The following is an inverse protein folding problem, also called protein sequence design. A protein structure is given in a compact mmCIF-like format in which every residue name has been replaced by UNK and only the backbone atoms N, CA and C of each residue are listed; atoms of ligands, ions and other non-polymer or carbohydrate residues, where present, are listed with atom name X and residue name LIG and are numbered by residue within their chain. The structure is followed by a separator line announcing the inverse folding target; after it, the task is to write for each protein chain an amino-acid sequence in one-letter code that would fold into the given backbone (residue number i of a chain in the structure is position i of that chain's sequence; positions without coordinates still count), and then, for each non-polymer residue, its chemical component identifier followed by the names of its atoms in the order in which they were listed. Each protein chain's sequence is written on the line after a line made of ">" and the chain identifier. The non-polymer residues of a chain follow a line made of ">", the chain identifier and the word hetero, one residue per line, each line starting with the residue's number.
data_IF_774988452764
#
_entry.id   IF_774988452764
#
_cell.length_a   1.000
_cell.length_b   1.000
_cell.length_c   1.000
_cell.angle_alpha   90.00
_cell.angle_beta   90.00
_cell.angle_gamma   90.00
#
_symmetry.space_group_name_H-M   'P 1'
#
loop_
_entity.id
_entity.type
_entity.pdbx_description
1 polymer ?
#
# COMPACT_ATOMS: atom_id res chain seq x y z
N UNK A 1 3.00 1.22 15.39
CA UNK A 1 3.35 0.76 13.78
C UNK A 1 4.17 1.14 13.00
N UNK A 2 5.42 0.79 12.25
CA UNK A 2 5.96 1.62 11.85
C UNK A 2 5.78 1.96 10.05
N UNK A 3 6.05 2.95 9.58
CA UNK A 3 5.07 3.18 7.80
C UNK A 3 5.23 2.06 7.33
N UNK A 4 6.73 1.63 6.92
CA UNK A 4 6.37 0.18 6.43
C UNK A 4 5.33 -0.68 6.34
N UNK A 5 5.23 -1.16 8.13
CA UNK A 5 4.40 -1.68 8.14
C UNK A 5 2.88 -1.57 8.07
N UNK A 6 2.61 -0.21 7.93
CA UNK A 6 1.19 0.32 7.98
C UNK A 6 0.87 0.00 6.17
N UNK A 7 1.41 0.48 5.29
CA UNK A 7 1.20 0.16 4.00
C UNK A 7 1.38 -1.60 3.57
N UNK A 8 2.15 -1.93 4.38
CA UNK A 8 1.97 -3.52 3.63
C UNK A 8 0.29 -4.23 4.89
N UNK A 9 0.35 -4.07 5.93
CA UNK A 9 -1.12 -4.36 6.37
C UNK A 9 -2.11 -3.91 6.06
N UNK A 10 -2.49 -2.54 4.93
CA UNK A 10 -3.73 -2.24 4.03
C UNK A 10 -2.95 -2.91 2.86
N UNK A 11 -2.06 -3.34 2.23
CA UNK A 11 -2.04 -4.66 1.17
C UNK A 11 -2.72 -5.90 1.74
N UNK A 12 -2.20 -6.34 2.68
CA UNK A 12 -2.81 -7.40 2.77
C UNK A 12 -4.04 -7.78 3.43
N UNK A 13 -4.85 -6.77 4.10
CA UNK A 13 -6.29 -6.90 4.22
C UNK A 13 -6.94 -6.38 2.94
N UNK A 14 -6.50 -6.36 1.66
CA UNK A 14 -7.04 -6.89 0.39
C UNK A 14 -7.20 -8.12 -0.45
N UNK A 15 -5.87 -8.75 0.28
CA UNK A 15 -5.60 -10.30 0.25
C UNK A 15 -7.15 -11.44 -0.41
N UNK A 16 -7.21 -12.06 -1.36
CA UNK A 16 -8.63 -12.18 -1.72
C UNK A 16 -9.42 -11.67 -2.71
N UNK A 17 -9.72 -10.58 -2.58
CA UNK A 17 -10.00 -9.38 -3.93
C UNK A 17 -10.22 -9.49 -4.81
N UNK A 18 -10.89 -10.24 -5.44
CA UNK A 18 -11.42 -10.58 -7.06
C UNK A 18 -11.67 -8.92 -7.92
N UNK A 19 -11.23 -8.52 -8.93
CA UNK A 19 -11.62 -7.78 -9.77
C UNK A 19 -13.00 -7.95 -10.40
N UNK A 20 -13.52 -6.71 -9.80
CA UNK A 20 -14.95 -6.53 -10.58
C UNK A 20 -16.08 -6.34 -9.42
N UNK A 21 -15.48 -6.74 -8.18
CA UNK A 21 -16.26 -7.32 -6.68
C UNK A 21 -16.44 -5.63 -6.14
N UNK A 22 -17.17 -5.81 -4.91
CA UNK A 22 -17.36 -4.46 -4.34
C UNK A 22 -16.12 -3.83 -3.46
N UNK A 23 -15.50 -4.94 -2.71
CA UNK A 23 -14.08 -4.49 -2.29
C UNK A 23 -13.01 -4.04 -3.41
N UNK A 24 -13.22 -4.39 -4.88
CA UNK A 24 -12.26 -4.16 -5.70
C UNK A 24 -12.85 -2.43 -6.00
N UNK A 25 -13.86 -2.02 -5.95
CA UNK A 25 -14.09 -0.63 -5.96
C UNK A 25 -13.76 0.24 -5.15
N UNK A 26 -13.81 -0.37 -4.06
CA UNK A 26 -12.85 0.46 -2.58
C UNK A 26 -11.36 1.00 -3.04
N UNK A 27 -10.96 -0.44 -3.73
CA UNK A 27 -9.59 -0.29 -4.13
C UNK A 27 -9.80 1.42 -5.44
N UNK A 28 -10.60 1.38 -6.24
CA UNK A 28 -10.57 2.09 -7.27
C UNK A 28 -11.19 3.84 -6.35
N UNK A 29 -12.13 3.65 -5.65
CA UNK A 29 -12.27 5.18 -4.80
C UNK A 29 -11.06 5.28 -4.28
N UNK A 30 -10.58 4.90 -3.17
CA UNK A 30 -9.43 5.31 -2.86
C UNK A 30 -8.23 5.66 -4.08
N UNK A 31 -7.87 5.26 -5.48
CA UNK A 31 -7.12 5.65 -6.19
C UNK A 31 -7.83 7.04 -6.87
N UNK A 32 -9.04 7.22 -7.02
CA UNK A 32 -10.00 7.76 -7.92
C UNK A 32 -10.08 9.12 -7.02
N UNK A 33 -9.84 9.19 -5.85
CA UNK A 33 -9.99 10.18 -5.03
C UNK A 33 -8.57 10.99 -4.95
N UNK A 34 -7.75 10.67 -5.74
CA UNK A 34 -6.62 11.24 -5.73
C UNK A 34 -6.66 11.78 -7.36
N UNK A 35 -6.75 10.83 -8.29
CA UNK A 35 -6.80 11.02 -9.42
C UNK A 35 -5.50 11.17 -10.40
N UNK A 36 -4.51 10.33 -9.73
CA UNK A 36 -3.21 10.39 -10.12
C UNK A 36 -3.01 10.36 -11.67
N UNK A 37 -2.21 11.67 -12.11
CA UNK A 37 -2.56 12.16 -13.73
C UNK A 37 -3.39 12.85 -14.29
N UNK A 38 -4.30 12.77 -13.73
CA UNK A 38 -5.62 13.15 -14.83
C UNK A 38 -6.52 12.02 -14.45
N UNK A 39 -6.09 10.68 -14.23
CA UNK A 39 -6.98 9.46 -14.87
C UNK A 39 -8.10 8.87 -13.50
N UNK A 40 -9.00 8.35 -14.56
CA UNK A 40 -10.29 8.25 -13.61
C UNK A 40 -10.28 6.36 -13.53
N UNK A 41 -9.83 5.81 -13.02
CA UNK A 41 -9.96 4.37 -12.95
C UNK A 41 -11.36 3.63 -12.99
N UNK A 42 -11.11 2.38 -13.97
CA UNK A 42 -12.31 1.94 -13.98
C UNK A 42 -12.33 0.24 -13.65
N UNK A 43 -13.16 -0.59 -13.78
CA UNK A 43 -13.34 -2.14 -13.36
C UNK A 43 -12.33 -2.78 -14.11
N UNK A 44 -12.77 -2.14 -15.32
CA UNK A 44 -12.41 -3.08 -16.35
C UNK A 44 -10.93 -3.00 -16.84
N UNK A 45 -9.94 -1.88 -16.15
CA UNK A 45 -8.74 -1.60 -15.97
C UNK A 45 -7.69 -2.43 -15.67
N UNK A 46 -6.38 -2.76 -15.98
CA UNK A 46 -5.91 -3.52 -15.34
C UNK A 46 -5.00 -2.59 -14.43
N UNK A 47 -5.52 -3.26 -12.68
CA UNK A 47 -5.72 -2.92 -12.02
C UNK A 47 -4.13 -2.94 -10.98
N UNK A 48 -3.05 -3.28 -11.48
CA UNK A 48 -2.19 -3.11 -10.63
C UNK A 48 -1.65 -2.41 -9.94
N UNK A 49 -1.69 -1.13 -10.58
CA UNK A 49 -0.58 0.13 -10.33
C UNK A 49 -1.42 0.91 -9.62
N UNK A 50 -3.23 0.80 -10.04
CA UNK A 50 -3.95 1.59 -9.06
C UNK A 50 -4.16 0.85 -7.98
N UNK A 51 -3.90 -0.59 -7.66
CA UNK A 51 -3.73 -1.18 -6.01
C UNK A 51 -2.21 -0.82 -5.24
N UNK A 52 -1.33 -0.67 -6.12
CA UNK A 52 -0.15 -0.18 -5.46
C UNK A 52 -0.48 1.19 -4.83
N UNK A 53 -1.17 2.04 -5.71
CA UNK A 53 -1.63 3.25 -5.23
C UNK A 53 -2.47 4.03 -4.15
N UNK A 54 -3.67 3.18 -4.45
CA UNK A 54 -4.46 2.72 -3.31
C UNK A 54 -4.29 2.47 -2.29
N UNK A 55 -3.25 1.25 -1.88
CA UNK A 55 -2.70 1.15 -0.68
C UNK A 55 -1.85 2.13 -0.30
N UNK A 56 -1.08 3.10 -0.82
CA UNK A 56 -0.43 4.20 -0.47
C UNK A 56 -1.64 5.10 0.32
N UNK A 57 -2.01 5.30 -0.98
CA UNK A 57 -3.41 6.36 -0.34
C UNK A 57 -4.30 6.07 0.44
N UNK A 58 -4.18 4.79 1.00
CA UNK A 58 -5.62 4.41 2.00
C UNK A 58 -4.30 4.24 3.57
N UNK A 59 -3.31 4.13 3.05
CA UNK A 59 -1.91 4.37 4.56
C UNK A 59 -1.54 5.27 4.83
N UNK A 60 -1.96 6.52 4.28
CA UNK A 60 -0.56 7.75 4.50
C UNK A 60 -1.67 8.59 4.34
N UNK A 61 -3.07 8.85 3.44
CA UNK A 61 -4.00 9.91 3.04
C UNK A 61 -3.26 10.65 1.48
N UNK A 62 -4.11 11.52 1.34
CA UNK A 62 -3.74 11.59 0.09
C UNK A 62 -2.40 12.80 -0.53
N UNK A 63 -2.57 13.58 0.56
CA UNK A 63 -1.32 14.63 0.88
C UNK A 63 -0.14 13.83 0.92
N UNK A 64 -0.02 12.83 2.07
CA UNK A 64 1.47 12.32 2.47
C UNK A 64 1.64 10.99 0.63
N UNK A 65 0.19 10.41 0.22
CA UNK A 65 0.58 9.78 -0.41
C UNK A 65 1.39 10.54 -2.03
N UNK A 66 0.84 11.42 -2.32
CA UNK A 66 1.08 12.41 -3.64
C UNK A 66 2.33 13.23 -3.33
N UNK A 67 2.95 13.08 -1.83
CA UNK A 67 4.29 13.67 -1.67
C UNK A 67 4.96 12.68 -1.73
N UNK A 68 5.00 11.46 -1.18
CA UNK A 68 6.35 10.09 -1.44
C UNK A 68 6.02 9.27 -2.12
N UNK A 69 5.41 9.04 -2.62
CA UNK A 69 4.52 7.45 -3.73
C UNK A 69 4.72 8.56 -5.22
N UNK A 70 4.95 7.37 -6.08
CA UNK A 70 4.83 7.65 -7.16
C UNK A 70 3.19 7.34 -8.17
N UNK A 71 2.44 7.81 -7.22
CA UNK A 71 1.17 7.34 -7.62
C UNK A 71 1.27 7.12 -9.42
N UNK A 72 0.50 6.03 -9.67
CA UNK A 72 0.33 6.04 -11.21
C UNK A 72 -0.99 5.21 -11.31
N UNK A 73 -2.09 4.95 -12.64
CA UNK A 73 -2.89 3.73 -13.44
C UNK A 73 -1.31 2.94 -14.07
N UNK A 74 -0.23 3.22 -14.49
CA UNK A 74 0.48 2.68 -15.37
C UNK A 74 2.13 2.35 -14.66
N UNK A 75 2.33 1.38 -15.23
CA UNK A 75 3.56 1.16 -14.65
C UNK A 75 4.83 1.69 -14.73
N UNK A 76 5.21 2.47 -16.48
CA UNK A 76 5.68 3.25 -17.00
C UNK A 76 5.57 4.18 -16.42
N UNK A 77 4.67 5.06 -15.91
CA UNK A 77 4.61 6.31 -14.94
C UNK A 77 5.40 6.44 -13.51
N UNK A 78 5.27 5.03 -12.94
CA UNK A 78 5.77 5.06 -11.78
C UNK A 78 7.07 4.80 -11.31
N UNK A 79 7.94 4.34 -12.85
CA UNK A 79 9.15 4.68 -12.95
C UNK A 79 9.29 5.61 -12.68
N UNK A 80 8.91 6.67 -14.20
CA UNK A 80 9.25 8.18 -14.57
C UNK A 80 9.29 8.91 -13.26
N UNK A 81 8.54 9.22 -12.70
CA UNK A 81 8.06 9.15 -11.56
C UNK A 81 8.74 8.80 -10.37
N UNK A 82 9.30 7.82 -10.13
CA UNK A 82 10.18 7.53 -8.88
C UNK A 82 11.89 7.89 -9.19
N UNK A 83 11.77 7.55 -10.56
CA UNK A 83 13.23 8.61 -10.74
C UNK A 83 13.38 10.32 -10.91
N UNK A 84 12.39 10.83 -11.34
CA UNK A 84 12.16 12.11 -10.55
C UNK A 84 12.03 12.36 -8.86
N UNK A 85 11.17 11.97 -8.21
CA UNK A 85 11.58 11.78 -7.06
C UNK A 85 12.66 11.25 -5.96
N UNK A 86 14.16 10.86 -7.07
CA UNK A 86 15.05 10.35 -6.62
C UNK A 86 14.79 8.60 -5.52
N UNK A 87 13.77 7.83 -5.69
CA UNK A 87 13.61 6.56 -5.20
C UNK A 87 13.13 5.31 -5.72
N UNK A 88 14.21 5.30 -7.12
CA UNK A 88 14.15 4.47 -8.28
C UNK A 88 15.26 3.67 -7.98
N UNK A 89 15.29 2.39 -8.05
CA UNK A 89 16.72 1.70 -7.69
C UNK A 89 16.42 0.34 -9.13
N UNK A 90 17.10 0.70 -10.28
CA UNK A 90 17.38 0.04 -10.91
C UNK A 90 18.86 -0.87 -11.02
N UNK A 91 18.13 -2.14 -9.82
CA UNK A 91 19.02 -3.42 -9.82
C UNK A 91 18.02 -4.37 -9.47
N UNK A 92 18.52 -5.70 -10.16
CA UNK A 92 18.17 -6.74 -9.80
C UNK A 92 18.95 -7.43 -8.50
N UNK A 93 19.85 -6.70 -7.96
CA UNK A 93 20.67 -7.30 -6.66
C UNK A 93 20.18 -6.35 -5.54
N UNK A 94 19.04 -5.50 -5.36
CA UNK A 94 18.78 -4.70 -4.35
C UNK A 94 17.96 -5.66 -3.32
N UNK A 95 18.61 -5.61 -2.05
CA UNK A 95 17.82 -6.39 -1.36
C UNK A 95 16.17 -5.55 -0.58
N UNK A 96 15.16 -6.07 -0.96
CA UNK A 96 14.34 -5.05 -0.74
C UNK A 96 13.64 -5.09 0.93
N UNK A 97 13.18 -4.09 1.11
CA UNK A 97 12.67 -3.75 3.00
C UNK A 97 10.81 -4.37 2.62
N UNK A 98 10.34 -4.57 3.81
CA UNK A 98 8.88 -4.31 3.08
C UNK A 98 8.22 -3.33 3.56
N UNK A 99 7.25 -2.93 2.28
CA UNK A 99 6.81 -1.54 1.78
C UNK A 99 7.36 -1.13 0.45
N UNK A 100 8.34 -1.71 0.05
CA UNK A 100 9.09 -1.23 -1.28
C UNK A 100 8.28 -1.80 -2.44
N UNK A 101 8.20 -0.74 -3.66
CA UNK A 101 7.61 -1.40 -4.58
C UNK A 101 8.15 -2.29 -5.47
N UNK A 102 8.13 -3.40 -5.87
CA UNK A 102 8.73 -4.33 -6.86
C UNK A 102 8.09 -4.11 -8.90
N UNK A 103 8.74 -3.73 -9.35
CA UNK A 103 8.20 -3.94 -10.94
C UNK A 103 8.93 -4.63 -11.90
N UNK A 104 8.02 -5.44 -12.83
CA UNK A 104 8.49 -6.48 -13.55
C UNK A 104 8.59 -6.19 -14.62
N UNK A 105 9.40 -6.76 -15.37
CA UNK A 105 9.22 -7.17 -16.90
C UNK A 105 9.48 -8.35 -17.27
N UNK A 106 7.86 -8.99 -17.45
CA UNK A 106 8.23 -10.46 -17.69
C UNK A 106 8.70 -11.05 -18.95
N UNK A 107 9.34 -9.94 -19.97
CA UNK A 107 10.22 -10.28 -20.77
C UNK A 107 11.88 -10.62 -21.07
N UNK A 108 12.25 -10.05 -19.21
CA UNK A 108 13.39 -9.99 -18.94
C UNK A 108 13.97 -11.05 -18.58
N UNK A 109 14.98 -11.60 -19.41
CA UNK A 109 15.75 -13.27 -19.42
C UNK A 109 16.56 -13.22 -17.47
N UNK A 110 16.61 -12.12 -16.98
CA UNK A 110 17.50 -12.31 -15.84
C UNK A 110 18.88 -11.50 -16.78
N UNK A 111 19.03 -11.45 -18.15
CA UNK A 111 20.41 -10.95 -18.01
C UNK A 111 20.44 -9.46 -18.97
N UNK A 112 21.08 -8.98 -18.59
CA UNK A 112 21.29 -7.62 -18.93
C UNK A 112 21.11 -6.43 -18.69
N UNK A 113 20.98 -5.08 -18.53
CA UNK A 113 20.77 -4.30 -18.11
C UNK A 113 19.05 -3.64 -17.22
N UNK A 114 18.35 -4.30 -17.20
CA UNK A 114 17.19 -3.80 -16.35
C UNK A 114 16.16 -3.18 -17.02
N UNK A 115 16.39 -3.15 -18.36
CA UNK A 115 16.33 -1.74 -19.33
C UNK A 115 14.47 -2.01 -19.98
N UNK A 116 13.74 -3.21 -19.72
CA UNK A 116 12.64 -3.33 -20.56
C UNK A 116 11.40 -2.27 -20.25
N UNK A 117 10.54 -3.04 -21.07
CA UNK A 117 9.15 -2.10 -20.04
C UNK A 117 8.56 -2.56 -19.36
N UNK A 118 7.97 -1.78 -18.28
CA UNK A 118 6.73 -2.52 -16.96
C UNK A 118 6.12 -2.93 -17.09
N UNK A 119 6.05 -4.62 -17.09
CA UNK A 119 4.29 -4.91 -17.28
C UNK A 119 3.58 -5.13 -16.49
N UNK A 120 4.18 -5.22 -14.84
CA UNK A 120 3.05 -5.43 -13.20
C UNK A 120 4.33 -4.40 -12.17
N UNK A 121 3.27 -4.42 -11.04
CA UNK A 121 3.76 -4.10 -9.85
C UNK A 121 2.95 -4.72 -8.42
N UNK A 122 4.04 -4.78 -7.63
CA UNK A 122 3.85 -5.30 -6.15
C UNK A 122 3.90 -4.86 -5.51
N UNK A 123 3.52 -4.76 -4.01
CA UNK A 123 4.30 -4.45 -3.10
C UNK A 123 4.71 -5.41 -1.62
N UNK A 124 6.06 -5.43 -1.55
CA UNK A 124 7.58 -6.03 -1.26
C UNK A 124 6.40 -6.11 0.63
N UNK A 125 5.86 -7.51 0.81
CA UNK A 125 5.44 -8.42 1.96
C UNK A 125 6.67 -8.54 3.08
N UNK A 126 7.88 -8.83 2.63
CA UNK A 126 9.05 -9.20 3.46
C UNK A 126 9.95 -9.69 2.30
N UNK A 127 10.86 -9.96 2.55
CA UNK A 127 12.27 -10.55 2.08
C UNK A 127 12.82 -11.83 3.30
N UNK A 128 12.94 -12.77 2.75
CA UNK A 128 13.39 -13.79 3.62
C UNK A 128 14.09 -15.03 2.56
N UNK A 129 15.55 -15.26 3.16
CA UNK A 129 15.97 -16.09 2.50
C UNK A 129 16.42 -16.48 1.10
N UNK A 130 16.53 -14.97 0.19
CA UNK A 130 16.83 -15.21 -1.58
C UNK A 130 15.83 -14.63 -1.80
N UNK A 131 14.67 -14.84 -1.08
CA UNK A 131 13.12 -14.77 -1.81
C UNK A 131 12.20 -13.79 -1.26
N UNK A 132 11.76 -12.62 -1.87
CA UNK A 132 11.51 -11.87 -2.34
C UNK A 132 9.87 -12.52 -2.16
N UNK A 133 9.36 -12.06 -1.11
CA UNK A 133 7.32 -12.28 -0.94
C UNK A 133 7.12 -10.81 -1.09
N UNK A 134 5.95 -10.95 -2.06
CA UNK A 134 5.31 -9.73 -2.57
C UNK A 134 3.38 -9.95 -2.30
N UNK A 135 2.77 -9.00 -2.32
CA UNK A 135 1.33 -8.83 -2.18
C UNK A 135 1.26 -7.61 -3.66
N UNK A 136 0.34 -8.15 -4.41
CA UNK A 136 0.44 -7.98 -6.39
C UNK A 136 -1.17 -7.49 -6.26
N UNK A 137 -1.81 -6.57 -6.49
CA UNK A 137 -3.31 -6.67 -7.08
C UNK A 137 -3.12 -6.83 -8.65
N UNK A 138 -4.32 -7.29 -9.07
CA UNK A 138 -4.37 -7.53 -10.76
C UNK A 138 -3.73 -8.93 -11.07
N UNK A 139 -3.37 -9.86 -9.95
CA UNK A 139 -2.27 -10.98 -10.04
C UNK A 139 -3.22 -11.90 -10.57
N UNK A 140 -3.68 -12.43 -11.90
CA UNK A 140 -4.82 -13.09 -12.46
C UNK A 140 -6.35 -12.76 -12.02
N UNK A 141 -6.37 -11.47 -11.73
CA UNK A 141 -7.42 -11.00 -11.57
C UNK A 141 -7.88 -10.72 -10.05
N UNK A 142 -7.00 -10.72 -9.41
CA UNK A 142 -7.32 -10.45 -8.03
C UNK A 142 -6.01 -10.58 -7.31
N UNK A 143 -6.15 -10.04 -5.75
CA UNK A 143 -5.22 -9.90 -4.66
C UNK A 143 -4.55 -10.52 -4.25
N UNK A 144 -2.92 -11.02 -4.70
CA UNK A 144 -2.39 -12.04 -4.48
C UNK A 144 -1.10 -11.97 -4.22
N UNK A 145 -1.03 -13.26 -3.23
CA UNK A 145 0.87 -13.12 -2.78
C UNK A 145 1.59 -14.02 -4.20
N UNK A 146 2.86 -13.15 -4.35
CA UNK A 146 3.96 -13.77 -5.53
C UNK A 146 5.00 -14.24 -4.54
N UNK A 147 6.29 -15.49 -4.42
CA UNK A 147 6.89 -15.02 -3.91
C UNK A 147 7.90 -15.45 -5.47
N UNK A 148 9.39 -14.64 -5.34
CA UNK A 148 10.62 -14.82 -6.42
C UNK A 148 11.42 -14.93 -6.01
N UNK A 149 12.54 -15.13 -6.79
CA UNK A 149 14.15 -15.02 -6.50
C UNK A 149 14.82 -13.66 -6.62
N UNK A 150 15.96 -13.20 -5.90
CA UNK A 150 16.54 -11.72 -5.68
C UNK A 150 17.80 -12.61 -7.01
N UNK A 151 17.25 -13.28 -8.13
CA UNK A 151 18.09 -13.60 -8.87
C UNK A 151 18.09 -12.38 -10.73
N UNK A 152 17.34 -11.68 -10.48
CA UNK A 152 17.22 -10.98 -11.43
C UNK A 152 16.18 -11.04 -12.41
N UNK A 153 15.84 -12.04 -12.63
CA UNK A 153 14.67 -12.68 -14.17
C UNK A 153 13.56 -11.72 -13.25
N UNK A 154 13.02 -11.38 -14.66
CA UNK A 154 12.28 -10.49 -14.30
C UNK A 154 11.86 -9.14 -13.70
N UNK A 155 12.81 -8.97 -13.01
CA UNK A 155 12.94 -7.85 -12.04
C UNK A 155 13.26 -6.74 -12.80
N UNK A 156 12.26 -5.55 -13.13
CA UNK A 156 12.71 -4.51 -13.66
C UNK A 156 13.63 -3.33 -12.68
N UNK A 157 13.10 -3.50 -11.28
CA UNK A 157 13.54 -2.56 -10.47
C UNK A 157 12.80 -2.12 -9.16
N UNK A 158 13.24 -1.30 -7.91
CA UNK A 158 12.00 -1.14 -6.93
C UNK A 158 12.14 0.65 -7.19
N UNK A 159 11.11 0.69 -6.18
CA UNK A 159 10.69 1.93 -5.50
C UNK A 159 10.76 1.77 -3.99
N UNK A 160 11.69 2.83 -3.35
CA UNK A 160 12.33 2.59 -2.05
C UNK A 160 10.94 4.10 -1.67
N UNK A 161 10.21 4.11 -0.98
CA UNK A 161 9.85 5.00 -0.49
C UNK A 161 10.19 6.08 0.63
N UNK A 162 10.87 7.33 0.99
CA UNK A 162 11.57 7.67 1.94
C UNK A 162 10.62 7.34 3.49
N UNK A 163 10.39 6.10 3.83
CA UNK A 163 9.44 6.01 4.95
C UNK A 163 9.68 6.48 6.36
N UNK A 164 10.79 6.93 6.21
CA UNK A 164 11.47 7.74 7.52
C UNK A 164 11.51 9.12 7.37
N UNK A 165 10.60 9.65 6.58
CA UNK A 165 9.83 11.11 6.33
C UNK A 165 8.54 11.07 6.40
N UNK A 166 8.13 9.75 6.04
CA UNK A 166 6.29 9.59 5.98
C UNK A 166 6.14 9.48 7.38
N UNK A 167 6.13 10.94 8.31
CA UNK A 167 5.29 10.91 9.84
C UNK A 167 3.86 10.47 9.66
N UNK A 168 4.38 9.00 10.36
CA UNK A 168 2.70 8.58 10.62
C UNK A 168 1.80 9.60 11.33
N UNK A 169 0.75 10.40 11.45
CA UNK A 169 0.61 10.99 11.76
C UNK A 169 -0.71 10.60 12.71
N UNK A 170 0.26 10.24 13.89
CA UNK A 170 -0.76 10.43 14.76
C UNK A 170 -1.42 11.29 15.07
N UNK A 171 -2.69 11.64 14.68
CA UNK A 171 -3.02 12.60 14.88
C UNK A 171 -3.21 13.12 16.47
N UNK A 172 -3.28 14.76 16.55
CA UNK A 172 -2.37 15.11 17.96
C UNK A 172 -3.66 14.83 18.81
N UNK A 173 -4.61 13.77 18.24
CA UNK A 173 -5.99 13.34 19.40
C UNK A 173 -5.22 12.67 20.80
N UNK A 174 -5.27 13.02 21.40
CA UNK A 174 -5.10 11.74 23.03
C UNK A 174 -5.82 10.56 22.59
N UNK A 175 -5.47 9.63 22.87
CA UNK A 175 -6.04 8.24 23.02
C UNK A 175 -7.83 8.58 24.03
N UNK A 176 -7.38 9.45 24.97
CA UNK A 176 -9.20 9.54 25.38
C UNK A 176 -10.20 10.39 24.34
N UNK A 177 -9.70 11.39 23.91
CA UNK A 177 -10.11 12.36 22.58
C UNK A 177 -10.66 11.23 21.89
N UNK A 178 -9.88 9.83 21.26
CA UNK A 178 -10.69 9.24 20.13
C UNK A 178 -11.47 8.24 20.81
N UNK A 179 -11.55 7.82 22.49
CA UNK A 179 -12.51 6.96 22.59
C UNK A 179 -14.02 7.68 22.65
N UNK A 180 -13.50 9.08 22.68
CA UNK A 180 -14.79 9.71 22.99
C UNK A 180 -15.41 9.97 21.83
N UNK A 181 -14.80 10.05 20.21
CA UNK A 181 -15.64 10.33 19.17
C UNK A 181 -15.53 8.57 18.96
N UNK A 182 -15.27 7.24 19.51
CA UNK A 182 -15.62 5.96 19.34
C UNK A 182 -16.74 6.10 19.73
N UNK A 183 -17.17 6.55 21.16
CA UNK A 183 -18.69 6.40 21.84
C UNK A 183 -19.59 7.19 21.18
N UNK A 184 -19.21 8.86 20.49
CA UNK A 184 -19.83 9.26 19.61
C UNK A 184 -20.30 8.59 18.01
N UNK A 185 -19.69 7.28 17.73
CA UNK A 185 -19.53 6.73 16.74
C UNK A 185 -18.75 7.26 15.30
N UNK A 186 -18.55 8.16 15.42
CA UNK A 186 -17.35 8.58 14.10
C UNK A 186 -16.75 7.08 13.84
N UNK A 187 -16.11 6.13 14.62
CA UNK A 187 -14.89 4.82 13.99
C UNK A 187 -15.89 4.02 13.59
N UNK A 188 -17.46 4.22 13.48
CA UNK A 188 -18.38 2.45 13.02
C UNK A 188 -18.30 1.89 14.11
N UNK A 189 -18.67 0.60 13.73
CA UNK A 189 -18.86 -0.36 15.37
C UNK A 189 -17.89 -1.86 14.71
N UNK A 190 -17.55 -2.69 15.63
CA UNK A 190 -17.04 -4.13 15.44
C UNK A 190 -15.66 -4.06 15.12
N UNK A 191 -16.30 -4.96 13.92
CA UNK A 191 -14.66 -5.34 13.11
C UNK A 191 -13.87 -3.58 12.41
N UNK A 192 -15.08 -3.06 11.50
CA UNK A 192 -14.74 -1.99 10.63
C UNK A 192 -13.97 -0.96 12.08
N UNK A 193 -14.64 -0.79 13.13
CA UNK A 193 -13.71 0.24 14.55
C UNK A 193 -12.43 0.05 14.24
N UNK A 194 -12.05 -1.54 14.66
CA UNK A 194 -10.81 -2.13 14.74
C UNK A 194 -9.99 -1.55 13.62
N UNK A 195 -10.24 -1.95 12.14
CA UNK A 195 -9.70 -1.49 11.12
C UNK A 195 -8.97 -0.26 10.83
N UNK A 196 -10.26 0.87 11.00
CA UNK A 196 -10.00 2.36 11.01
C UNK A 196 -9.73 2.78 12.05
N UNK A 197 -9.46 2.32 13.46
CA UNK A 197 -8.40 2.58 14.39
C UNK A 197 -7.10 2.44 14.13
N UNK A 198 -6.95 0.74 13.69
CA UNK A 198 -5.53 0.42 13.37
C UNK A 198 -4.51 1.12 12.62
N UNK A 199 -5.52 1.71 11.17
CA UNK A 199 -5.14 1.90 10.19
C UNK A 199 -4.43 4.08 10.55
N UNK A 200 -5.85 4.34 11.32
CA UNK A 200 -4.87 5.07 11.88
C UNK A 200 -3.87 5.49 12.95
N UNK A 201 -3.28 4.43 13.27
CA UNK A 201 -2.50 4.20 14.31
C UNK A 201 -2.46 4.32 15.88
N UNK A 202 -3.99 4.09 15.93
CA UNK A 202 -4.27 3.79 17.58
C UNK A 202 -4.28 2.35 17.78
N UNK A 203 -4.09 2.17 19.00
CA UNK A 203 -3.84 0.39 19.41
C UNK A 203 -5.23 0.71 19.98
N UNK A 204 -5.82 -0.49 18.76
CA UNK A 204 -7.72 -0.67 19.22
C UNK A 204 -7.73 -1.24 20.57
N UNK A 205 -6.85 -2.22 21.39
CA UNK A 205 -7.27 -3.10 22.45
C UNK A 205 -7.18 -1.47 23.56
N UNK A 206 -5.62 -0.75 23.85
CA UNK A 206 -6.36 0.44 24.29
C UNK A 206 -7.11 1.51 24.25
N UNK A 207 -7.85 1.96 23.07
CA UNK A 207 -8.81 2.76 22.94
C UNK A 207 -10.29 2.01 23.41
N UNK A 208 -10.20 0.94 22.79
CA UNK A 208 -11.55 -0.20 23.91
C UNK A 208 -11.62 0.31 25.02
N UNK A 209 -10.29 0.20 26.01
CA UNK A 209 -10.46 0.23 27.21
C UNK A 209 -10.85 1.66 27.86
N UNK A 210 -10.65 2.41 27.15
CA UNK A 210 -10.85 3.80 27.93
C UNK A 210 -12.63 3.91 27.78
N UNK A 211 -12.79 3.40 26.43
CA UNK A 211 -14.46 3.22 25.73
C UNK A 211 -15.19 2.91 27.00
N UNK A 212 -14.75 1.61 27.02
CA UNK A 212 -15.16 0.84 28.19
C UNK A 212 -15.60 1.74 29.95
N UNK A 213 -14.45 2.36 30.64
CA UNK A 213 -13.87 3.11 31.77
C UNK A 213 -15.09 4.13 31.19
N UNK A 214 -15.29 4.63 30.17
CA UNK A 214 -15.88 5.97 29.92
C UNK A 214 -17.49 5.48 30.08
N UNK A 215 -17.67 4.27 29.54
CA UNK A 215 -19.04 4.09 29.47
C UNK A 215 -19.41 3.42 31.04
N UNK A 216 -18.95 3.18 31.58
CA UNK A 216 -19.03 2.45 33.23
C UNK A 216 -19.59 3.31 34.37
N UNK A 217 -18.53 4.66 33.64
CA UNK A 217 -19.20 5.69 34.50
C UNK A 217 -20.08 6.70 34.40
N UNK A 218 -21.03 6.19 33.30
CA UNK A 218 -21.95 6.99 32.74
C UNK A 218 -23.49 6.53 33.48
#
# INVERSE_FOLDING_TARGET
>A
MTSRAKIVAVAKSYIGVCGGSSAHADILHYFNSVKPMGYTAHKSDPWCAEFASACAIQAFGKATAKKFFPLSAACVYIINKAKEMNIWVESDKYIPEAGDWILYDWDDSGKGDNKGQPDHVGIVEYYKAGYIHVIEGNYGNMVRRRKLRIDGRYIRGFVIPDYDRIRVNKSDKTNEEIAKEVIAGKWGNGRERKERLTAAGYDYNKIQAIVNKLMEKR
#
